data_IF_255768273214
#
_entry.id   IF_255768273214
#
_cell.length_a   1.000
_cell.length_b   1.000
_cell.length_c   1.000
_cell.angle_alpha   90.00
_cell.angle_beta   90.00
_cell.angle_gamma   90.00
#
_symmetry.space_group_name_H-M   'P 1'
#
loop_
_entity.id
_entity.type
_entity.pdbx_description
1 polymer ?
#
# COMPACT_ATOMS: atom_id res chain seq x y z
N UNK A 1 12.98 27.35 0.58
CA UNK A 1 13.29 28.53 0.94
C UNK A 1 14.41 28.52 1.93
N UNK A 2 14.73 29.98 2.48
CA UNK A 2 15.95 30.21 3.39
C UNK A 2 15.62 28.97 4.40
N UNK A 3 17.12 28.29 4.44
CA UNK A 3 16.99 27.17 5.47
C UNK A 3 17.19 27.46 7.20
N UNK A 4 16.80 29.10 7.30
CA UNK A 4 16.63 29.29 8.37
C UNK A 4 14.79 29.32 8.83
N UNK A 5 14.57 29.80 7.79
CA UNK A 5 12.46 29.86 7.98
C UNK A 5 12.40 28.76 8.07
N UNK A 6 12.40 27.69 7.05
CA UNK A 6 12.16 25.98 6.96
C UNK A 6 12.71 25.56 8.59
N UNK A 7 13.65 25.80 9.07
CA UNK A 7 13.99 25.26 10.03
C UNK A 7 12.84 25.67 11.38
N UNK A 8 12.88 27.27 11.53
CA UNK A 8 11.28 27.71 12.10
C UNK A 8 10.18 26.80 12.19
N UNK A 9 10.01 26.56 11.24
CA UNK A 9 8.28 26.38 10.82
C UNK A 9 8.44 24.89 10.88
N UNK A 10 9.91 23.78 10.60
CA UNK A 10 9.89 22.74 11.30
C UNK A 10 9.83 22.15 12.50
N UNK A 11 10.59 22.98 12.98
CA UNK A 11 10.67 23.22 15.32
C UNK A 11 9.21 23.43 15.25
N UNK A 12 8.09 24.18 14.80
CA UNK A 12 7.15 24.30 15.52
C UNK A 12 5.87 23.21 14.78
N UNK A 13 5.87 23.15 13.48
CA UNK A 13 4.91 22.49 13.29
C UNK A 13 5.12 21.09 13.24
N UNK A 14 6.30 20.35 13.33
CA UNK A 14 6.58 18.85 12.62
C UNK A 14 6.46 17.92 13.66
N UNK A 15 7.13 18.07 15.20
CA UNK A 15 6.25 17.42 16.25
C UNK A 15 4.88 17.65 16.43
N UNK A 16 4.78 18.86 16.12
CA UNK A 16 2.91 18.50 16.88
C UNK A 16 2.39 17.83 15.92
N UNK A 17 2.37 17.33 14.38
CA UNK A 17 1.90 17.13 13.41
C UNK A 17 2.19 15.20 13.78
N UNK A 18 3.48 15.23 13.92
CA UNK A 18 3.87 13.75 14.38
C UNK A 18 3.45 13.16 15.36
N UNK A 19 3.30 13.59 16.89
CA UNK A 19 2.71 13.73 17.79
C UNK A 19 1.23 13.31 17.74
N UNK A 20 0.38 13.70 17.01
CA UNK A 20 -1.15 13.84 16.47
C UNK A 20 -0.91 12.46 16.08
N UNK A 21 -0.12 12.14 14.44
CA UNK A 21 -0.10 10.86 13.39
C UNK A 21 0.02 9.70 14.44
N UNK A 22 1.07 9.92 15.17
CA UNK A 22 1.37 8.68 16.33
C UNK A 22 0.17 8.62 17.35
N UNK A 23 -0.74 9.47 17.56
CA UNK A 23 -1.71 8.92 18.61
C UNK A 23 -2.68 8.31 18.05
N UNK A 24 -2.86 8.85 17.07
CA UNK A 24 -4.33 8.11 16.03
C UNK A 24 -4.08 7.00 15.48
N UNK A 25 -2.51 6.72 15.11
CA UNK A 25 -1.85 5.19 14.75
C UNK A 25 -2.17 3.99 16.22
N UNK A 26 -1.74 4.72 17.54
CA UNK A 26 -1.19 3.73 18.32
C UNK A 26 -3.20 3.24 18.75
N UNK A 27 -4.28 4.24 18.65
CA UNK A 27 -5.37 3.58 18.58
C UNK A 27 -5.85 3.23 17.87
N UNK A 28 -5.37 2.96 16.70
CA UNK A 28 -5.75 2.16 15.55
C UNK A 28 -5.39 0.64 16.06
N UNK A 29 -4.41 0.63 16.35
CA UNK A 29 -3.42 -0.68 16.62
C UNK A 29 -3.86 -1.38 18.12
N UNK A 30 -4.81 -0.44 18.87
CA UNK A 30 -5.36 -1.01 20.39
C UNK A 30 -6.29 -1.95 20.45
N UNK A 31 -7.36 -1.79 19.01
CA UNK A 31 -8.38 -3.15 19.07
C UNK A 31 -7.71 -4.58 18.88
N UNK A 32 -6.62 -4.98 18.54
CA UNK A 32 -5.51 -6.04 17.91
C UNK A 32 -5.47 -5.98 19.45
N UNK A 33 -4.98 -5.07 20.53
CA UNK A 33 -4.36 -5.50 21.63
C UNK A 33 -5.54 -5.69 22.22
N UNK A 34 -6.44 -5.36 22.46
CA UNK A 34 -7.69 -5.15 23.38
C UNK A 34 -8.48 -6.96 22.99
N UNK A 35 -7.99 -7.47 21.74
CA UNK A 35 -8.54 -8.70 21.14
C UNK A 35 -7.17 -9.62 22.27
N UNK A 36 -5.98 -9.30 22.08
CA UNK A 36 -5.38 -10.32 23.23
C UNK A 36 -5.38 -9.95 24.56
N UNK A 37 -6.27 -9.00 25.26
CA UNK A 37 -6.20 -8.77 26.50
C UNK A 37 -7.73 -9.37 26.89
N UNK A 38 -8.44 -10.05 26.30
CA UNK A 38 -9.83 -10.91 26.31
C UNK A 38 -11.17 -10.10 25.91
N UNK A 39 -10.92 -9.32 25.02
CA UNK A 39 -12.04 -8.41 24.52
C UNK A 39 -13.30 -8.96 23.46
N UNK A 40 -12.47 -10.35 23.00
CA UNK A 40 -13.42 -11.51 22.24
C UNK A 40 -14.70 -12.21 23.27
N UNK A 41 -13.84 -12.68 24.54
CA UNK A 41 -14.33 -13.28 25.26
C UNK A 41 -15.47 -12.02 25.85
N UNK A 42 -15.01 -11.19 26.59
CA UNK A 42 -16.15 -10.24 27.68
C UNK A 42 -17.01 -9.97 26.83
N UNK A 43 -16.88 -9.83 25.92
CA UNK A 43 -18.15 -9.03 24.21
C UNK A 43 -19.45 -10.36 23.99
N UNK A 44 -18.48 -11.93 24.16
CA UNK A 44 -19.30 -12.43 23.90
C UNK A 44 -18.76 -12.88 22.07
N UNK A 45 -18.23 -12.84 21.67
CA UNK A 45 -17.90 -12.28 20.03
C UNK A 45 -17.30 -13.56 19.65
N UNK A 46 -17.99 -13.94 18.65
CA UNK A 46 -17.80 -15.97 18.29
C UNK A 46 -17.66 -15.69 16.75
N UNK A 47 -16.52 -16.47 16.17
CA UNK A 47 -15.93 -16.69 14.96
C UNK A 47 -15.74 -15.46 14.24
N UNK A 48 -16.60 -15.23 12.94
CA UNK A 48 -15.90 -13.96 12.19
C UNK A 48 -16.29 -12.71 12.88
N UNK A 49 -17.16 -11.91 13.66
CA UNK A 49 -17.83 -11.32 14.45
C UNK A 49 -16.87 -10.10 14.55
N UNK A 50 -15.59 -10.50 15.78
CA UNK A 50 -14.36 -9.44 15.35
C UNK A 50 -13.88 -8.93 14.26
N UNK A 51 -13.56 -9.57 13.08
CA UNK A 51 -13.50 -9.27 12.19
C UNK A 51 -14.23 -8.56 11.15
N UNK A 52 -15.45 -8.95 11.45
CA UNK A 52 -16.55 -7.77 10.66
C UNK A 52 -16.36 -6.65 11.48
N UNK A 53 -16.12 -6.31 12.91
CA UNK A 53 -16.23 -5.10 13.12
C UNK A 53 -14.92 -4.66 12.53
N UNK A 54 -13.82 -4.75 12.50
CA UNK A 54 -12.91 -4.45 11.39
C UNK A 54 -13.50 -4.03 10.14
N UNK A 55 -13.85 -4.19 9.94
CA UNK A 55 -14.34 -4.26 7.73
C UNK A 55 -15.30 -3.59 7.63
N UNK A 56 -16.25 -2.98 9.08
CA UNK A 56 -17.09 -1.82 8.59
C UNK A 56 -16.31 -0.82 9.22
N UNK A 57 -15.24 -0.81 10.32
CA UNK A 57 -14.58 0.26 10.14
C UNK A 57 -13.59 0.94 9.02
N UNK A 58 -12.97 -0.07 7.84
CA UNK A 58 -12.11 -0.17 6.99
C UNK A 58 -13.38 0.36 6.07
N UNK A 59 -14.63 0.44 5.92
CA UNK A 59 -15.50 0.33 5.21
C UNK A 59 -15.94 2.02 4.92
N UNK A 60 -16.30 2.50 6.43
CA UNK A 60 -16.86 3.64 6.58
C UNK A 60 -15.37 4.73 6.70
N UNK A 61 -14.46 4.31 6.80
CA UNK A 61 -12.83 4.94 6.25
C UNK A 61 -13.15 5.61 4.80
N UNK A 62 -13.04 4.18 4.62
CA UNK A 62 -12.80 4.70 2.68
C UNK A 62 -14.03 5.87 1.57
N UNK A 63 -14.91 5.56 2.74
CA UNK A 63 -16.25 6.49 2.02
C UNK A 63 -15.94 7.81 2.32
N UNK A 64 -15.35 8.00 3.51
CA UNK A 64 -15.25 9.71 4.10
C UNK A 64 -13.87 9.91 3.92
N UNK A 65 -13.31 9.77 3.26
CA UNK A 65 -11.74 10.12 3.50
C UNK A 65 -11.97 11.47 2.50
N UNK A 66 -12.41 11.54 1.11
CA UNK A 66 -12.98 12.23 -0.16
C UNK A 66 -13.83 13.54 0.89
N UNK A 67 -14.98 12.82 1.40
CA UNK A 67 -15.72 14.07 1.64
C UNK A 67 -15.05 14.86 2.88
N UNK A 68 -14.39 14.38 4.10
CA UNK A 68 -13.56 14.75 4.74
C UNK A 68 -12.30 15.56 4.38
N UNK A 69 -11.50 15.31 3.44
CA UNK A 69 -11.06 16.53 2.83
C UNK A 69 -11.39 17.70 1.89
N UNK A 70 -12.67 17.78 1.27
CA UNK A 70 -13.25 18.45 0.69
C UNK A 70 -13.75 19.42 1.75
N UNK A 71 -14.18 19.10 2.88
CA UNK A 71 -14.13 19.94 4.19
C UNK A 71 -13.57 20.93 4.51
N UNK A 72 -12.11 20.70 4.19
CA UNK A 72 -10.75 21.37 4.41
C UNK A 72 -10.74 22.79 4.33
N UNK A 73 -11.14 23.09 2.42
CA UNK A 73 -11.90 24.33 2.00
C UNK A 73 -12.59 24.89 2.87
N UNK A 74 -13.64 24.87 3.26
CA UNK A 74 -14.92 25.42 4.08
C UNK A 74 -14.27 26.07 5.79
N UNK A 75 -13.75 24.75 6.43
CA UNK A 75 -13.30 25.21 7.65
C UNK A 75 -12.16 25.69 8.29
N UNK A 76 -11.43 25.23 6.52
CA UNK A 76 -9.85 26.05 7.07
C UNK A 76 -8.93 24.90 7.91
N UNK A 77 -7.77 24.54 7.20
CA UNK A 77 -7.21 23.64 7.47
C UNK A 77 -6.64 23.19 8.80
N UNK A 78 -6.63 24.26 9.13
CA UNK A 78 -5.95 23.80 10.62
C UNK A 78 -7.20 23.80 11.86
N UNK A 79 -8.26 24.33 11.86
CA UNK A 79 -9.19 23.94 13.08
C UNK A 79 -9.63 22.51 12.12
N UNK A 80 -9.97 22.52 10.86
CA UNK A 80 -10.63 20.60 10.82
C UNK A 80 -9.72 19.67 11.21
N UNK A 81 -8.17 19.72 11.13
CA UNK A 81 -6.98 19.25 11.25
C UNK A 81 -7.29 18.27 12.64
N UNK A 82 -7.30 19.41 13.50
CA UNK A 82 -7.59 19.57 15.35
C UNK A 82 -8.93 19.13 15.23
N UNK A 83 -9.96 19.66 14.64
CA UNK A 83 -11.32 18.91 15.28
C UNK A 83 -10.96 17.39 14.72
N UNK A 84 -10.73 17.26 13.80
CA UNK A 84 -10.44 15.64 13.43
C UNK A 84 -9.96 14.78 14.30
N UNK A 85 -8.71 15.13 14.58
CA UNK A 85 -7.94 14.35 16.35
C UNK A 85 -8.82 14.72 17.13
N UNK A 86 -9.26 15.54 17.55
CA UNK A 86 -9.96 15.46 18.85
C UNK A 86 -11.49 14.12 18.65
N UNK A 87 -12.30 14.72 17.74
CA UNK A 87 -13.31 13.54 17.68
C UNK A 87 -12.84 11.74 17.35
N UNK A 88 -11.99 11.89 16.90
CA UNK A 88 -11.14 10.50 16.61
C UNK A 88 -10.93 10.32 17.73
N UNK A 89 -10.10 10.66 19.30
CA UNK A 89 -10.10 10.64 20.37
C UNK A 89 -11.06 10.32 21.43
N UNK A 90 -12.19 11.22 21.23
CA UNK A 90 -13.56 11.08 21.97
C UNK A 90 -14.43 9.40 21.62
N UNK A 91 -14.03 9.40 20.19
CA UNK A 91 -14.52 8.08 19.87
C UNK A 91 -13.44 6.64 20.49
N UNK A 92 -12.70 6.70 20.61
CA UNK A 92 -11.64 6.04 21.08
C UNK A 92 -11.86 5.94 22.71
N UNK A 93 -12.12 6.64 23.54
CA UNK A 93 -12.42 6.76 24.88
C UNK A 93 -14.04 6.07 24.57
N UNK A 94 -14.92 6.38 23.95
CA UNK A 94 -16.13 5.86 23.75
C UNK A 94 -15.88 4.20 23.36
N UNK A 95 -15.29 3.43 22.97
CA UNK A 95 -14.77 2.26 23.17
C UNK A 95 -14.53 1.51 23.74
N UNK A 96 -14.33 2.10 25.12
CA UNK A 96 -14.10 1.50 26.16
C UNK A 96 -15.33 0.63 27.32
N UNK A 97 -16.15 1.53 26.61
CA UNK A 97 -17.56 1.30 27.07
C UNK A 97 -18.53 -0.15 26.17
N UNK A 98 -17.51 -0.74 25.64
CA UNK A 98 -18.36 -1.91 24.69
C UNK A 98 -18.64 -3.04 25.50
N UNK A 99 -20.24 -3.46 26.07
CA UNK A 99 -20.32 -4.24 26.58
C UNK A 99 -21.06 -5.88 25.27
N UNK A 100 -21.30 -5.63 24.14
CA UNK A 100 -22.00 -6.84 23.51
C UNK A 100 -21.21 -6.46 22.24
N UNK A 101 -21.69 -7.01 21.31
CA UNK A 101 -21.27 -7.53 19.82
C UNK A 101 -22.44 -6.24 19.17
N UNK A 102 -23.40 -5.96 19.67
CA UNK A 102 -24.07 -4.52 19.19
C UNK A 102 -23.51 -3.22 19.29
N UNK A 103 -23.13 -3.30 20.66
CA UNK A 103 -22.31 -1.76 20.64
C UNK A 103 -20.59 -1.76 20.47
N UNK A 104 -20.20 -3.22 20.07
CA UNK A 104 -18.95 -3.01 19.33
C UNK A 104 -19.28 -2.82 17.81
N UNK A 105 -20.46 -3.38 17.19
CA UNK A 105 -20.46 -2.51 15.78
C UNK A 105 -21.12 -1.31 15.68
N UNK A 106 -21.94 -0.73 16.83
CA UNK A 106 -22.49 0.77 16.53
C UNK A 106 -20.91 1.17 17.16
N UNK A 107 -20.24 0.95 17.64
CA UNK A 107 -18.77 2.23 17.68
C UNK A 107 -17.97 1.91 16.65
N UNK A 108 -17.49 0.48 15.93
CA UNK A 108 -17.21 0.83 14.63
C UNK A 108 -18.14 1.24 13.99
N UNK A 109 -19.27 1.85 13.50
CA UNK A 109 -20.10 2.55 13.25
C UNK A 109 -20.26 4.17 13.35
N UNK A 110 -20.29 4.28 14.11
CA UNK A 110 -20.18 5.79 14.90
C UNK A 110 -18.87 6.25 14.60
N UNK A 111 -17.70 5.58 14.56
CA UNK A 111 -16.79 5.79 13.42
C UNK A 111 -16.96 5.83 12.21
N UNK A 112 -18.00 5.78 11.83
CA UNK A 112 -18.77 5.69 10.21
C UNK A 112 -19.76 6.29 9.46
N UNK A 113 -20.80 7.43 10.59
CA UNK A 113 -21.56 7.45 10.11
C UNK A 113 -21.58 9.20 10.50
N UNK A 114 -21.50 9.48 11.59
CA UNK A 114 -21.68 10.98 12.01
C UNK A 114 -20.14 11.52 12.50
N UNK A 115 -19.20 10.23 12.87
CA UNK A 115 -17.82 10.81 12.19
C UNK A 115 -16.88 10.06 11.89
N UNK A 116 -17.65 9.93 10.73
CA UNK A 116 -16.91 9.48 9.19
C UNK A 116 -15.52 10.60 8.86
N UNK A 117 -16.11 12.09 9.44
CA UNK A 117 -14.83 13.31 9.22
C UNK A 117 -13.45 13.29 9.33
N UNK A 118 -14.11 12.41 10.82
CA UNK A 118 -12.67 12.83 11.83
C UNK A 118 -11.67 11.89 11.49
N UNK A 119 -11.89 10.83 10.90
CA UNK A 119 -10.61 9.82 10.60
C UNK A 119 -10.07 9.73 8.83
N UNK A 120 -10.82 9.29 8.31
CA UNK A 120 -10.52 9.33 6.79
C UNK A 120 -9.75 10.54 6.04
N UNK A 121 -9.68 11.86 6.60
CA UNK A 121 -9.02 13.15 5.90
C UNK A 121 -7.82 13.43 7.16
N UNK A 122 -7.78 12.27 7.93
CA UNK A 122 -6.30 13.00 8.39
C UNK A 122 -4.97 13.23 7.81
N UNK A 123 -4.61 11.74 7.76
CA UNK A 123 -3.25 11.39 6.84
C UNK A 123 -3.34 12.57 5.41
N UNK A 124 -4.89 12.59 4.83
CA UNK A 124 -3.93 13.07 3.79
C UNK A 124 -4.39 15.14 3.45
N UNK A 125 -5.12 15.37 4.65
CA UNK A 125 -5.42 16.67 5.35
C UNK A 125 -3.99 17.08 5.80
N UNK A 126 -3.07 15.78 6.68
CA UNK A 126 -1.37 16.40 7.09
C UNK A 126 -0.80 16.79 6.12
N UNK A 127 -0.96 15.60 5.02
CA UNK A 127 -0.49 15.79 3.62
C UNK A 127 -0.70 16.94 2.87
N UNK A 128 -1.96 17.57 2.72
CA UNK A 128 -2.69 18.89 2.33
C UNK A 128 -2.08 20.02 3.01
N UNK A 129 -2.20 20.15 4.70
CA UNK A 129 -1.47 20.84 5.47
C UNK A 129 -0.17 20.93 5.06
N UNK A 130 1.05 20.22 5.14
CA UNK A 130 2.28 20.44 5.13
C UNK A 130 2.83 21.04 2.94
N UNK A 131 2.14 20.63 2.24
CA UNK A 131 1.51 21.22 0.92
C UNK A 131 1.56 22.48 1.11
N UNK A 132 0.75 23.09 1.88
CA UNK A 132 0.58 24.76 2.31
C UNK A 132 1.75 25.55 2.75
N UNK A 133 2.92 24.89 3.41
CA UNK A 133 3.75 25.12 3.98
C UNK A 133 5.06 25.02 3.38
N UNK A 134 5.77 24.21 2.53
CA UNK A 134 6.43 23.38 2.26
C UNK A 134 6.39 23.59 0.69
N UNK A 135 7.52 23.52 -0.37
CA UNK A 135 7.78 23.21 -1.14
C UNK A 135 7.90 21.63 -2.04
N UNK A 136 7.53 21.43 -3.19
CA UNK A 136 7.38 20.16 -3.15
C UNK A 136 9.11 19.42 -2.88
N UNK A 137 10.32 20.26 -3.22
CA UNK A 137 11.52 19.90 -2.71
C UNK A 137 11.49 19.31 -1.09
N UNK A 138 11.11 20.04 -0.77
CA UNK A 138 11.19 19.97 1.07
C UNK A 138 9.86 18.85 1.36
N UNK A 139 9.01 19.04 0.80
CA UNK A 139 7.98 17.66 1.31
C UNK A 139 8.16 16.77 1.47
N UNK A 140 8.65 15.90 0.31
CA UNK A 140 9.33 14.66 1.04
C UNK A 140 9.42 14.36 1.90
N UNK A 141 11.09 14.45 2.99
CA UNK A 141 11.40 14.50 4.13
C UNK A 141 10.34 14.64 5.01
N UNK A 142 9.09 15.78 4.83
CA UNK A 142 8.07 16.18 6.04
C UNK A 142 7.05 14.28 5.95
N UNK A 143 6.49 14.32 4.90
CA UNK A 143 5.58 13.06 4.59
C UNK A 143 6.55 11.88 5.46
N UNK A 144 7.86 12.01 4.79
CA UNK A 144 9.11 10.59 5.41
C UNK A 144 8.81 10.41 7.07
N UNK A 145 9.06 11.96 7.18
CA UNK A 145 8.98 11.76 9.01
C UNK A 145 7.68 11.47 9.81
N UNK A 146 6.51 12.05 8.66
CA UNK A 146 5.04 11.40 9.29
C UNK A 146 4.55 9.84 9.09
N UNK A 147 5.24 9.84 7.25
CA UNK A 147 4.95 8.06 7.42
C UNK A 147 5.94 6.45 8.30
N UNK A 148 6.82 7.33 9.20
CA UNK A 148 7.89 6.54 9.74
C UNK A 148 6.90 6.59 11.22
N UNK A 149 6.18 7.73 11.99
CA UNK A 149 5.53 7.65 12.91
C UNK A 149 4.23 6.08 13.27
N UNK A 150 3.69 5.69 11.84
CA UNK A 150 3.29 4.57 11.45
C UNK A 150 4.21 3.22 12.22
N UNK A 151 5.37 3.24 11.71
CA UNK A 151 6.02 2.01 12.42
C UNK A 151 6.60 2.36 13.93
N UNK A 152 6.84 3.51 14.34
CA UNK A 152 6.81 3.71 15.92
C UNK A 152 5.57 3.02 17.07
N UNK A 153 4.25 3.67 16.19
CA UNK A 153 2.99 3.47 16.72
C UNK A 153 3.17 1.89 16.75
N UNK A 154 3.07 1.08 15.51
CA UNK A 154 3.30 -0.04 16.18
C UNK A 154 3.98 -0.82 16.53
N UNK A 155 5.51 -0.58 16.87
CA UNK A 155 6.11 -0.58 17.73
C UNK A 155 6.02 -0.39 19.41
N UNK A 156 5.43 0.57 19.77
CA UNK A 156 5.48 1.25 20.84
C UNK A 156 3.49 0.45 21.76
N UNK A 157 2.72 0.75 20.63
CA UNK A 157 1.52 0.49 20.54
C UNK A 157 1.27 -1.09 21.62
N UNK A 158 1.90 -1.56 21.17
CA UNK A 158 1.81 -3.36 22.32
C UNK A 158 2.07 -3.15 23.72
N UNK A 159 3.66 -2.27 23.99
CA UNK A 159 4.17 -2.42 24.72
C UNK A 159 3.42 -1.09 26.46
N UNK A 160 2.70 -0.26 24.94
CA UNK A 160 2.06 0.67 26.20
C UNK A 160 0.74 -0.03 26.26
N UNK A 161 0.11 -0.95 25.46
CA UNK A 161 -1.18 -1.99 26.07
C UNK A 161 -0.82 -2.85 26.87
N UNK A 162 -0.15 -3.72 27.15
CA UNK A 162 0.73 -4.69 27.88
C UNK A 162 0.69 -3.98 29.71
N UNK A 163 1.45 -2.79 29.41
CA UNK A 163 1.21 -1.62 30.74
C UNK A 163 0.24 -1.54 31.06
N UNK A 164 -0.53 -1.27 30.55
CA UNK A 164 -2.40 -0.30 30.77
C UNK A 164 -2.80 -1.57 31.45
N UNK A 165 -2.64 -3.16 30.63
CA UNK A 165 -3.55 -4.24 31.15
C UNK A 165 -3.22 -4.79 32.54
N UNK A 166 -2.28 -4.18 33.34
CA UNK A 166 -2.27 -4.88 34.52
C UNK A 166 -3.40 -3.88 35.44
N UNK A 167 -3.86 -3.41 35.01
CA UNK A 167 -5.14 -2.20 35.63
C UNK A 167 -7.03 -3.02 35.61
N UNK A 168 -6.12 -3.96 35.16
CA UNK A 168 -7.60 -5.01 35.02
C UNK A 168 -8.03 -5.26 36.32
N UNK A 169 -9.22 -5.38 36.47
CA UNK A 169 -9.60 -4.81 37.79
C UNK A 169 -10.23 -3.51 38.86
N UNK A 170 -9.46 -2.51 38.40
CA UNK A 170 -9.66 -1.25 38.93
C UNK A 170 -10.83 -0.90 38.35
N UNK A 171 -11.43 -0.69 39.24
CA UNK A 171 -13.18 0.13 39.41
C UNK A 171 -14.00 -1.15 38.56
N UNK A 172 -13.69 -2.11 38.58
CA UNK A 172 -14.38 -3.05 37.63
C UNK A 172 -14.89 -2.77 36.36
N UNK A 173 -13.73 -2.42 35.51
CA UNK A 173 -13.45 -2.33 34.60
C UNK A 173 -12.15 -3.02 34.23
N UNK A 174 -12.47 -3.76 32.62
CA UNK A 174 -11.81 -4.93 32.25
C UNK A 174 -10.12 -3.87 31.92
N UNK A 175 -9.13 -4.82 31.78
CA UNK A 175 -7.79 -4.42 31.43
C UNK A 175 -7.67 -3.38 30.12
N UNK A 176 -8.06 -4.34 29.40
CA UNK A 176 -8.88 -3.63 27.60
C UNK A 176 -9.27 -2.17 27.39
N UNK A 177 -10.15 -1.76 28.53
CA UNK A 177 -11.10 -0.85 28.51
C UNK A 177 -10.13 0.51 29.11
N UNK A 178 -9.40 -0.06 30.11
CA UNK A 178 -8.32 0.91 30.26
C UNK A 178 -7.36 1.79 29.24
N UNK A 179 -7.27 0.85 27.99
CA UNK A 179 -6.20 1.10 27.03
C UNK A 179 -7.27 2.40 26.48
N UNK A 180 -8.55 2.13 25.94
CA UNK A 180 -9.10 2.87 25.12
C UNK A 180 -9.30 4.15 26.13
N UNK A 181 -9.66 4.56 27.08
CA UNK A 181 -9.66 5.22 27.94
C UNK A 181 -8.59 6.11 28.34
N UNK A 182 -6.86 5.69 28.54
CA UNK A 182 -6.62 6.78 28.56
C UNK A 182 -5.67 7.14 27.52
N UNK A 183 -5.75 6.46 26.40
CA UNK A 183 -5.40 6.60 25.04
C UNK A 183 -5.81 7.60 24.32
N UNK A 184 -6.97 7.40 24.51
CA UNK A 184 -8.11 8.37 23.99
C UNK A 184 -8.12 9.79 24.43
N UNK A 185 -7.82 10.04 25.99
CA UNK A 185 -8.16 10.69 26.78
C UNK A 185 -6.30 11.84 26.00
N UNK A 186 -5.29 11.02 25.87
CA UNK A 186 -3.91 11.72 25.52
C UNK A 186 -4.54 12.06 24.30
N UNK A 187 -5.08 11.33 23.36
CA UNK A 187 -5.42 12.53 21.88
C UNK A 187 -6.00 13.65 21.73
N UNK A 188 -7.07 13.68 22.90
CA UNK A 188 -7.68 14.52 22.86
C UNK A 188 -7.04 15.80 23.33
N UNK A 189 -6.10 15.22 24.67
CA UNK A 189 -5.10 16.70 24.87
C UNK A 189 -3.94 16.98 23.80
N UNK A 190 -3.61 16.26 23.56
CA UNK A 190 -2.36 16.75 21.97
C UNK A 190 -3.20 17.21 21.39
N UNK A 191 -4.79 16.77 20.55
CA UNK A 191 -5.58 17.32 19.56
C UNK A 191 -5.99 19.05 19.94
N UNK A 192 -6.08 19.61 21.27
CA UNK A 192 -5.95 20.94 21.87
C UNK A 192 -4.89 21.70 22.27
N UNK A 193 -4.13 21.19 22.46
CA UNK A 193 -2.15 21.41 22.36
C UNK A 193 -2.01 21.82 20.80
N UNK A 194 -2.33 20.68 20.03
CA UNK A 194 -2.07 20.84 18.56
C UNK A 194 -3.11 22.27 17.77
N UNK A 195 -4.37 22.48 18.14
CA UNK A 195 -5.22 23.83 17.97
C UNK A 195 -5.00 25.13 18.42
N UNK A 196 -3.70 25.56 19.93
CA UNK A 196 -3.00 26.37 19.56
C UNK A 196 -1.70 26.20 18.95
N UNK A 197 -1.03 25.44 19.28
CA UNK A 197 0.58 25.29 18.01
C UNK A 197 0.30 25.82 16.69
N UNK A 198 -0.27 25.08 15.75
CA UNK A 198 -1.04 24.79 14.49
C UNK A 198 -1.37 26.17 13.96
N UNK A 199 -0.41 26.30 12.99
CA UNK A 199 -0.87 27.98 12.00
C UNK A 199 -1.39 27.65 10.75
N UNK A 200 -2.75 27.95 10.63
CA UNK A 200 -3.61 28.11 9.56
C UNK A 200 -2.36 28.29 8.02
N UNK A 201 -1.93 28.93 8.05
CA UNK A 201 -0.94 29.60 6.69
C UNK A 201 0.21 30.55 7.13
N UNK A 202 1.53 30.62 6.03
CA UNK A 202 2.91 31.17 6.34
C UNK A 202 1.76 32.65 7.07
N UNK A 203 1.49 33.26 6.09
CA UNK A 203 1.16 34.59 6.64
C UNK A 203 0.56 34.98 7.94
N UNK A 204 -0.17 33.81 8.59
CA UNK A 204 -1.08 33.69 10.07
C UNK A 204 0.23 33.19 11.09
N UNK A 205 1.40 32.89 10.12
CA UNK A 205 2.61 31.97 11.64
C UNK A 205 2.83 33.31 12.47
N UNK A 206 2.83 32.86 13.86
CA UNK A 206 2.98 34.07 15.26
C UNK A 206 4.28 33.79 14.81
N UNK A 207 5.22 32.78 14.78
CA UNK A 207 6.41 32.99 15.08
C UNK A 207 7.84 33.48 13.97
N UNK A 208 6.94 33.96 12.95
CA UNK A 208 7.74 34.43 11.73
C UNK A 208 7.35 35.95 12.05
N UNK A 209 8.55 36.54 11.35
CA UNK A 209 8.67 38.17 11.24
C UNK A 209 7.75 38.41 10.36
N UNK A 210 7.64 39.53 9.91
CA UNK A 210 6.83 40.45 9.03
C UNK A 210 7.55 39.80 7.38
N UNK A 211 9.10 40.35 7.62
CA UNK A 211 9.82 40.14 6.71
C UNK A 211 10.17 39.04 6.14
N UNK A 212 9.99 37.95 7.16
CA UNK A 212 10.07 36.53 6.58
C UNK A 212 8.81 36.23 6.06
N UNK A 213 7.58 36.47 6.99
CA UNK A 213 6.66 36.19 6.32
C UNK A 213 6.16 36.68 4.70
N UNK A 214 6.98 37.38 4.46
CA UNK A 214 6.30 38.04 2.62
C UNK A 214 7.76 37.59 2.02
N UNK A 215 8.59 37.32 2.63
CA UNK A 215 9.62 36.55 1.51
C UNK A 215 9.42 34.85 1.37
N UNK A 216 8.87 34.27 2.51
CA UNK A 216 8.64 33.14 2.56
C UNK A 216 7.17 33.07 1.85
N UNK A 217 6.05 33.98 1.56
CA UNK A 217 4.85 34.18 1.00
C UNK A 217 5.26 34.45 -0.81
N UNK A 218 6.14 34.86 -1.28
CA UNK A 218 6.52 35.31 -2.39
C UNK A 218 6.84 34.23 -3.08
N UNK A 219 7.61 33.40 -2.45
CA UNK A 219 8.06 32.55 -3.18
C UNK A 219 7.05 30.96 -3.39
N UNK A 220 6.28 31.22 -2.43
CA UNK A 220 5.35 30.03 -2.18
C UNK A 220 3.87 30.38 -3.38
N UNK A 221 3.84 32.16 -3.70
CA UNK A 221 2.88 32.39 -4.68
C UNK A 221 3.18 32.41 -6.53
N UNK A 222 5.18 32.15 -6.38
CA UNK A 222 5.76 31.80 -7.75
C UNK A 222 5.23 30.41 -7.55
N UNK A 223 4.94 29.40 -6.86
CA UNK A 223 4.09 28.06 -7.53
C UNK A 223 2.98 28.15 -8.35
N UNK A 224 1.85 29.25 -8.08
CA UNK A 224 0.94 29.39 -8.43
C UNK A 224 0.93 29.93 -9.70
N UNK A 225 2.03 30.40 -10.39
CA UNK A 225 1.84 31.60 -11.34
C UNK A 225 2.24 30.56 -12.29
N UNK A 226 1.52 30.36 -13.65
CA UNK A 226 1.72 30.33 -14.52
C UNK A 226 1.85 31.78 -15.18
N UNK A 227 2.33 32.19 -16.37
CA UNK A 227 2.55 33.44 -16.52
C UNK A 227 0.99 33.87 -16.92
N UNK A 228 0.21 34.21 -16.54
CA UNK A 228 -0.64 35.14 -16.91
C UNK A 228 -0.65 36.46 -16.51
N UNK A 229 -0.45 37.22 -17.57
CA UNK A 229 -0.56 38.85 -17.66
C UNK A 229 -1.73 38.95 -16.67
N UNK A 230 -2.13 39.22 -15.87
CA UNK A 230 -2.93 40.11 -15.17
C UNK A 230 -2.98 40.15 -13.64
N UNK A 231 -2.47 41.32 -13.05
CA UNK A 231 -2.58 41.46 -11.80
C UNK A 231 -4.46 41.39 -10.97
N UNK A 232 -4.56 40.56 -10.49
CA UNK A 232 -5.65 40.40 -9.76
C UNK A 232 -5.18 39.69 -8.48
N UNK A 233 -5.33 40.09 -7.43
CA UNK A 233 -5.51 39.96 -6.19
C UNK A 233 -5.67 37.78 -5.91
N UNK A 234 -4.95 37.60 -5.01
CA UNK A 234 -5.31 35.37 -5.01
C UNK A 234 -6.58 35.79 -4.37
N UNK A 235 -7.47 34.78 -6.14
CA UNK A 235 -8.64 34.71 -5.93
C UNK A 235 -9.15 33.77 -4.73
N UNK A 236 -9.46 33.41 -3.98
CA UNK A 236 -10.02 32.61 -3.32
C UNK A 236 -11.05 32.04 -3.64
N UNK A 237 -9.93 30.68 -4.21
CA UNK A 237 -10.67 29.15 -4.84
C UNK A 237 -12.07 28.89 -4.12
N UNK A 238 -12.59 29.55 -5.09
CA UNK A 238 -14.00 28.94 -4.95
C UNK A 238 -14.67 27.49 -4.86
N UNK A 239 -15.23 26.64 -4.12
CA UNK A 239 -15.72 25.25 -3.97
C UNK A 239 -16.67 24.88 -5.22
N UNK A 240 -15.87 24.70 -5.93
CA UNK A 240 -16.68 23.34 -7.51
C UNK A 240 -16.66 22.40 -7.55
N UNK A 241 -17.60 21.78 -7.85
CA UNK A 241 -17.86 20.33 -7.87
C UNK A 241 -17.21 19.76 -9.13
N UNK A 242 -16.89 20.86 -10.50
CA UNK A 242 -16.69 20.58 -11.04
C UNK A 242 -14.90 19.90 -11.10
N UNK A 243 -14.63 20.55 -10.09
CA UNK A 243 -12.87 20.23 -10.09
C UNK A 243 -12.67 18.77 -9.07
N UNK A 244 -13.63 18.57 -8.05
CA UNK A 244 -13.93 17.36 -7.73
C UNK A 244 -14.19 16.54 -8.64
N UNK A 245 -14.54 16.66 -9.64
CA UNK A 245 -15.50 15.67 -10.66
C UNK A 245 -14.03 15.30 -10.97
N UNK A 246 -13.18 16.63 -12.00
CA UNK A 246 -12.28 16.27 -12.84
C UNK A 246 -10.67 16.17 -11.44
N UNK A 247 -10.70 16.12 -10.59
CA UNK A 247 -9.29 15.16 -9.86
C UNK A 247 -9.93 13.38 -9.38
N UNK A 248 -11.13 13.31 -9.44
CA UNK A 248 -11.99 11.55 -9.64
C UNK A 248 -11.45 10.96 -11.09
N UNK A 249 -11.57 11.91 -11.65
CA UNK A 249 -10.93 11.67 -13.27
C UNK A 249 -9.48 11.33 -14.00
N UNK A 250 -8.31 12.34 -12.82
CA UNK A 250 -7.32 12.36 -12.84
C UNK A 250 -6.79 11.10 -13.02
N UNK A 251 -6.09 10.52 -13.82
CA UNK A 251 -5.12 9.20 -14.03
C UNK A 251 -4.18 9.24 -13.60
N UNK A 252 -3.35 10.07 -13.03
CA UNK A 252 -2.06 10.21 -12.21
C UNK A 252 -2.97 9.85 -10.68
N UNK A 253 -3.78 10.38 -10.05
CA UNK A 253 -4.06 10.19 -8.67
C UNK A 253 -4.44 8.48 -8.94
N UNK A 254 -5.27 7.43 -9.75
CA UNK A 254 -5.26 6.52 -9.69
C UNK A 254 -3.77 5.57 -9.82
N UNK A 255 -3.37 5.79 -10.90
CA UNK A 255 -2.24 5.06 -11.22
C UNK A 255 -1.09 5.07 -9.75
N UNK A 256 -0.91 5.79 -8.97
CA UNK A 256 -0.14 6.25 -7.98
C UNK A 256 -0.74 5.76 -6.83
N UNK A 257 -2.28 6.12 -6.21
CA UNK A 257 -3.08 5.20 -5.54
C UNK A 257 -2.99 3.58 -5.45
N UNK A 258 -2.89 3.17 -6.49
CA UNK A 258 -3.06 1.80 -6.76
C UNK A 258 -1.49 1.19 -6.61
N UNK A 259 -0.77 2.06 -7.33
CA UNK A 259 1.04 1.90 -6.70
C UNK A 259 0.87 1.32 -5.13
N UNK A 260 0.74 2.66 -4.15
CA UNK A 260 0.64 2.47 -2.71
C UNK A 260 -0.20 1.38 -2.29
N UNK A 261 -1.19 1.16 -2.73
CA UNK A 261 -2.32 0.31 -2.13
C UNK A 261 -1.60 -1.32 -2.59
N UNK A 262 -0.41 -1.45 -3.58
CA UNK A 262 0.57 -2.65 -4.28
C UNK A 262 1.60 -2.94 -3.19
N UNK A 263 1.97 -1.66 -2.27
CA UNK A 263 3.23 -1.92 -1.80
C UNK A 263 2.91 -1.99 0.04
N UNK A 264 2.09 -1.91 0.22
CA UNK A 264 1.42 -2.12 1.74
C UNK A 264 0.96 -3.42 1.86
N UNK A 265 1.34 -4.50 1.20
CA UNK A 265 0.75 -6.09 1.33
C UNK A 265 2.31 -7.01 1.82
N UNK A 266 3.15 -6.92 1.52
CA UNK A 266 4.42 -7.91 0.88
C UNK A 266 5.27 -7.52 1.43
N UNK A 267 6.55 -7.77 2.81
CA UNK A 267 7.95 -7.82 2.87
C UNK A 267 8.96 -8.89 2.59
N UNK A 268 8.62 -10.07 3.08
CA UNK A 268 9.83 -11.14 3.18
C UNK A 268 9.94 -11.38 1.45
N UNK A 269 8.80 -11.50 0.76
CA UNK A 269 8.76 -11.62 -0.69
C UNK A 269 9.80 -10.71 -1.31
N UNK A 270 10.07 -9.19 -0.66
CA UNK A 270 10.99 -8.50 -1.49
C UNK A 270 12.22 -8.54 -1.47
N UNK A 271 12.75 -9.32 -0.13
CA UNK A 271 14.29 -9.70 -0.07
C UNK A 271 14.49 -10.87 -1.13
N UNK A 272 13.64 -11.56 -1.39
CA UNK A 272 13.77 -12.48 -2.05
C UNK A 272 13.69 -12.20 -3.40
N UNK A 273 13.24 -11.35 -4.08
CA UNK A 273 12.88 -11.27 -5.61
C UNK A 273 14.53 -10.26 -6.04
N UNK A 274 14.73 -9.89 -5.10
CA UNK A 274 16.14 -8.85 -5.20
C UNK A 274 17.45 -9.45 -5.37
N UNK A 275 17.48 -10.65 -4.28
CA UNK A 275 18.44 -11.54 -4.39
C UNK A 275 18.48 -12.24 -5.78
N UNK A 276 17.42 -12.88 -6.20
CA UNK A 276 17.01 -13.94 -7.27
C UNK A 276 17.56 -13.10 -8.30
N UNK A 277 16.81 -11.39 -8.41
CA UNK A 277 17.33 -11.11 -9.78
C UNK A 277 18.44 -10.63 -9.79
N UNK A 278 18.98 -10.10 -9.01
CA UNK A 278 20.94 -10.24 -9.02
C UNK A 278 21.52 -11.34 -9.83
N UNK A 279 21.48 -13.20 -9.28
CA UNK A 279 21.93 -14.02 -9.29
C UNK A 279 21.62 -14.13 -10.95
N UNK A 280 19.75 -14.08 -11.69
CA UNK A 280 19.01 -14.17 -12.31
C UNK A 280 20.15 -13.58 -13.29
N UNK A 281 20.50 -11.81 -12.96
CA UNK A 281 20.98 -11.12 -14.63
C UNK A 281 22.82 -11.14 -14.58
N UNK A 282 23.40 -11.47 -12.99
CA UNK A 282 24.67 -12.40 -12.98
C UNK A 282 25.21 -13.56 -14.55
N UNK A 283 24.09 -14.58 -13.72
CA UNK A 283 24.09 -16.18 -14.66
C UNK A 283 23.69 -15.87 -15.88
N UNK A 284 22.85 -14.69 -16.19
CA UNK A 284 21.84 -14.73 -17.58
C UNK A 284 20.79 -16.06 -17.76
N UNK A 285 20.39 -16.76 -16.29
CA UNK A 285 19.60 -17.70 -16.52
C UNK A 285 18.75 -17.61 -15.34
N UNK A 286 17.26 -17.38 -16.21
CA UNK A 286 15.87 -16.91 -16.13
C UNK A 286 14.98 -18.32 -15.65
N UNK A 287 15.07 -18.55 -17.04
CA UNK A 287 14.13 -20.34 -16.87
C UNK A 287 15.21 -21.10 -15.70
N UNK A 288 15.56 -21.60 -15.79
CA UNK A 288 16.86 -22.74 -14.94
C UNK A 288 16.58 -22.01 -13.44
N UNK A 289 16.65 -21.02 -13.14
CA UNK A 289 16.29 -20.52 -11.80
C UNK A 289 14.76 -20.69 -11.31
N UNK A 290 13.84 -20.43 -11.95
CA UNK A 290 12.59 -20.77 -11.84
C UNK A 290 12.15 -22.05 -11.33
N UNK A 291 12.64 -22.94 -12.34
CA UNK A 291 12.77 -24.50 -12.07
C UNK A 291 13.42 -24.62 -11.08
N UNK A 292 14.30 -24.66 -10.28
CA UNK A 292 14.43 -24.92 -8.91
C UNK A 292 14.03 -23.50 -7.48
N UNK A 293 13.20 -22.80 -8.23
CA UNK A 293 12.44 -22.02 -6.91
C UNK A 293 11.11 -22.43 -6.85
N UNK A 294 10.74 -23.24 -8.12
CA UNK A 294 8.99 -23.63 -7.65
C UNK A 294 9.05 -24.62 -6.90
N UNK A 295 9.92 -25.73 -7.04
CA UNK A 295 9.80 -26.81 -6.25
C UNK A 295 9.79 -26.43 -4.77
N UNK A 296 10.53 -25.49 -4.56
CA UNK A 296 10.33 -24.95 -2.82
C UNK A 296 8.86 -24.66 -2.29
N UNK A 297 8.02 -23.86 -3.50
CA UNK A 297 6.52 -23.48 -3.40
C UNK A 297 5.81 -25.02 -3.15
N UNK A 298 6.17 -25.53 -4.18
CA UNK A 298 5.48 -26.92 -4.27
C UNK A 298 5.65 -27.46 -2.65
N UNK A 299 7.04 -27.61 -2.09
CA UNK A 299 7.06 -28.36 -1.06
C UNK A 299 6.63 -27.41 0.01
N UNK A 300 6.43 -26.35 0.00
CA UNK A 300 5.77 -25.61 1.19
C UNK A 300 3.71 -25.41 1.07
N UNK A 301 3.21 -25.58 -0.12
CA UNK A 301 1.80 -25.82 -0.35
C UNK A 301 1.42 -27.52 0.42
N UNK A 302 2.29 -28.58 -0.60
CA UNK A 302 2.20 -29.80 0.55
C UNK A 302 2.64 -29.81 1.58
N UNK A 303 3.40 -29.09 2.33
CA UNK A 303 3.76 -29.14 4.06
C UNK A 303 2.44 -28.32 4.39
N UNK A 304 1.87 -27.27 3.94
CA UNK A 304 0.45 -26.38 4.42
C UNK A 304 -0.50 -27.77 4.12
N UNK A 305 -0.78 -28.51 3.17
CA UNK A 305 -1.62 -29.60 3.22
C UNK A 305 -1.38 -30.87 4.57
N UNK A 306 -0.45 -31.20 4.34
CA UNK A 306 -0.46 -32.40 5.47
C UNK A 306 -0.35 -32.04 6.84
N UNK A 307 0.03 -30.58 7.19
CA UNK A 307 0.68 -30.80 8.49
C UNK A 307 -0.61 -30.02 9.56
N UNK A 308 -0.95 -30.70 10.66
CA UNK A 308 -1.66 -30.15 11.54
C UNK A 308 -1.43 -29.08 12.99
N UNK A 309 -0.40 -29.12 12.60
CA UNK A 309 0.55 -28.13 13.67
C UNK A 309 -0.13 -26.61 13.24
N UNK A 310 -0.46 -25.36 13.88
CA UNK A 310 -0.17 -23.80 13.27
C UNK A 310 0.94 -23.41 13.01
N UNK A 311 2.32 -24.18 13.76
CA UNK A 311 3.27 -23.41 13.87
C UNK A 311 4.12 -24.06 12.15
N UNK A 312 3.98 -25.18 11.87
CA UNK A 312 4.48 -25.89 10.50
C UNK A 312 3.78 -25.30 9.78
N UNK A 313 2.37 -25.15 9.58
CA UNK A 313 1.48 -24.51 8.48
C UNK A 313 1.65 -22.46 8.43
N UNK A 314 2.13 -21.75 9.95
CA UNK A 314 3.03 -20.66 9.31
C UNK A 314 4.24 -20.78 8.43
N UNK A 315 5.30 -21.76 8.87
CA UNK A 315 6.07 -22.17 8.06
C UNK A 315 5.94 -22.22 7.10
N UNK A 316 5.14 -23.10 6.46
CA UNK A 316 5.08 -23.26 5.02
C UNK A 316 4.36 -22.16 4.17
N UNK A 317 4.20 -20.96 4.41
CA UNK A 317 3.99 -19.77 4.07
C UNK A 317 5.20 -19.17 3.84
N UNK A 318 5.88 -19.13 4.45
CA UNK A 318 7.29 -18.77 3.95
C UNK A 318 7.96 -19.47 2.92
N UNK A 319 8.04 -21.00 3.02
CA UNK A 319 8.24 -21.38 1.55
C UNK A 319 7.22 -21.34 0.04
N UNK A 320 5.66 -21.34 0.48
CA UNK A 320 4.85 -20.79 -0.58
C UNK A 320 5.61 -19.28 -1.90
N UNK A 321 5.95 -18.47 -0.75
CA UNK A 321 6.28 -16.79 -1.16
C UNK A 321 7.61 -16.87 -1.37
N UNK A 322 8.60 -18.04 -0.84
CA UNK A 322 9.79 -17.96 -1.53
C UNK A 322 10.13 -18.26 -2.73
N UNK A 323 9.24 -19.24 -3.09
CA UNK A 323 9.31 -19.98 -4.78
C UNK A 323 8.42 -18.58 -5.72
N UNK A 324 7.50 -18.58 -5.25
CA UNK A 324 6.41 -17.78 -5.79
C UNK A 324 6.78 -16.44 -6.52
N UNK A 325 7.24 -15.43 -5.47
CA UNK A 325 7.28 -14.07 -5.82
C UNK A 325 8.66 -13.35 -6.83
N UNK A 326 9.86 -14.54 -6.36
CA UNK A 326 11.40 -14.32 -7.43
C UNK A 326 10.83 -14.64 -8.87
N UNK A 327 10.25 -15.96 -8.84
CA UNK A 327 9.52 -16.40 -9.83
C UNK A 327 9.26 -15.40 -10.78
N UNK A 328 8.23 -14.55 -9.90
CA UNK A 328 7.07 -13.03 -11.02
C UNK A 328 8.08 -12.69 -11.70
N UNK A 329 9.56 -12.20 -11.17
CA UNK A 329 10.36 -11.11 -11.68
C UNK A 329 11.35 -11.62 -12.55
N UNK A 330 11.39 -13.07 -12.39
CA UNK A 330 12.10 -13.94 -13.83
C UNK A 330 11.33 -14.05 -15.08
N UNK A 331 9.54 -14.04 -14.72
CA UNK A 331 8.75 -14.45 -15.90
C UNK A 331 8.66 -13.03 -16.57
N UNK A 332 8.71 -11.99 -15.55
CA UNK A 332 8.28 -10.82 -16.64
C UNK A 332 9.52 -10.55 -17.42
N UNK A 333 10.65 -10.76 -16.95
CA UNK A 333 12.05 -10.78 -17.81
C UNK A 333 12.65 -11.11 -18.74
N UNK A 334 11.60 -12.30 -19.00
CA UNK A 334 12.15 -13.48 -20.58
C UNK A 334 11.58 -12.85 -21.52
N UNK A 335 10.38 -12.63 -21.39
CA UNK A 335 9.89 -12.15 -22.66
C UNK A 335 10.62 -10.74 -23.64
N UNK A 336 10.48 -9.81 -22.64
CA UNK A 336 11.16 -8.43 -22.40
C UNK A 336 12.84 -9.14 -23.56
N UNK A 337 13.75 -10.03 -22.64
CA UNK A 337 14.91 -10.07 -23.30
C UNK A 337 14.94 -11.40 -24.42
N UNK A 338 13.75 -12.07 -24.82
CA UNK A 338 13.94 -13.25 -26.03
C UNK A 338 13.05 -12.68 -26.99
N UNK A 339 12.56 -11.20 -27.03
CA UNK A 339 11.45 -10.26 -27.89
C UNK A 339 12.04 -9.40 -28.66
N UNK A 340 12.78 -9.19 -29.30
CA UNK A 340 13.64 -7.66 -30.45
C UNK A 340 12.84 -6.97 -31.35
N UNK A 341 12.94 -5.94 -31.35
CA UNK A 341 12.11 -4.70 -32.04
C UNK A 341 10.78 -4.37 -31.04
N UNK A 342 10.42 -3.32 -31.04
CA UNK A 342 9.49 -1.93 -29.96
C UNK A 342 8.25 -2.70 -29.85
N UNK A 343 8.11 -2.75 -31.43
CA UNK A 343 6.19 -3.39 -31.44
C UNK A 343 6.35 -4.49 -30.83
N UNK A 344 6.78 -5.65 -31.09
CA UNK A 344 6.54 -7.72 -30.97
C UNK A 344 6.95 -7.25 -29.42
N UNK A 345 7.96 -6.85 -28.68
CA UNK A 345 8.02 -6.66 -27.76
C UNK A 345 7.19 -5.75 -26.50
N UNK A 346 6.51 -4.98 -27.12
CA UNK A 346 5.21 -4.65 -26.20
C UNK A 346 4.35 -5.58 -26.27
N UNK A 347 3.97 -6.10 -27.46
CA UNK A 347 2.92 -6.93 -27.72
C UNK A 347 3.07 -8.12 -26.72
N UNK A 348 4.04 -9.09 -27.13
CA UNK A 348 4.49 -10.41 -26.10
C UNK A 348 4.39 -9.82 -24.54
N UNK A 349 4.75 -8.67 -24.17
CA UNK A 349 5.02 -8.57 -22.78
C UNK A 349 3.35 -8.05 -22.63
N UNK A 350 2.70 -7.42 -22.90
CA UNK A 350 0.89 -7.34 -22.79
C UNK A 350 0.17 -9.04 -23.21
N UNK A 351 0.52 -9.46 -24.17
CA UNK A 351 0.21 -10.88 -24.07
C UNK A 351 0.14 -11.94 -22.88
N UNK A 352 1.46 -11.48 -22.28
CA UNK A 352 2.02 -12.68 -21.29
C UNK A 352 0.95 -11.42 -19.80
N UNK A 353 0.82 -10.28 -19.60
CA UNK A 353 0.11 -9.66 -18.17
C UNK A 353 -1.35 -9.99 -18.34
N UNK A 354 -1.96 -10.27 -19.69
CA UNK A 354 -3.09 -10.41 -20.58
C UNK A 354 -3.54 -11.88 -20.04
N UNK A 355 -2.47 -12.71 -19.90
CA UNK A 355 -3.09 -14.36 -19.29
C UNK A 355 -2.89 -14.21 -17.70
N UNK A 356 -1.70 -13.89 -17.26
CA UNK A 356 -1.85 -13.50 -16.03
C UNK A 356 -3.04 -13.23 -15.37
N UNK A 357 -3.67 -12.33 -15.83
CA UNK A 357 -4.99 -11.32 -14.70
C UNK A 357 -5.66 -12.27 -14.64
N UNK A 358 -5.83 -13.54 -16.03
CA UNK A 358 -6.89 -14.24 -15.60
C UNK A 358 -7.01 -14.96 -14.34
N UNK A 359 -5.66 -15.02 -13.59
CA UNK A 359 -5.70 -15.96 -12.59
C UNK A 359 -6.41 -15.08 -11.43
N UNK A 360 -6.35 -13.78 -11.32
CA UNK A 360 -7.34 -12.71 -10.43
C UNK A 360 -8.79 -13.42 -10.54
N UNK A 361 -9.29 -13.53 -11.65
CA UNK A 361 -11.06 -14.65 -11.62
C UNK A 361 -10.94 -15.32 -10.90
N UNK A 362 -10.38 -16.25 -10.78
CA UNK A 362 -9.58 -17.79 -10.66
C UNK A 362 -9.30 -17.80 -8.96
N UNK A 363 -8.76 -16.94 -8.15
CA UNK A 363 -8.03 -17.43 -7.30
C UNK A 363 -9.33 -16.92 -6.14
N UNK A 364 -10.45 -15.72 -5.97
CA UNK A 364 -11.40 -16.15 -5.36
C UNK A 364 -12.31 -17.26 -4.92
N UNK A 365 -12.43 -17.88 -5.74
CA UNK A 365 -13.42 -18.94 -5.69
C UNK A 365 -12.53 -20.45 -5.23
N UNK A 366 -11.57 -20.47 -4.80
CA UNK A 366 -10.36 -21.23 -4.39
C UNK A 366 -10.52 -21.32 -3.40
N UNK A 367 -10.60 -20.47 -1.89
CA UNK A 367 -10.61 -20.27 -0.65
C UNK A 367 -11.88 -20.40 0.05
N UNK A 368 -13.04 -21.02 -0.30
CA UNK A 368 -14.31 -20.63 0.03
C UNK A 368 -14.87 -21.19 1.48
N UNK A 369 -15.57 -20.58 2.34
CA UNK A 369 -15.99 -20.85 3.29
C UNK A 369 -17.22 -21.73 3.91
N UNK A 370 -17.45 -22.23 2.76
CA UNK A 370 -19.12 -22.87 2.56
C UNK A 370 -19.16 -24.23 3.39
N UNK A 371 -18.16 -24.79 3.40
CA UNK A 371 -17.84 -26.57 3.97
C UNK A 371 -17.16 -26.88 5.49
N UNK A 372 -17.15 -26.07 6.27
CA UNK A 372 -16.46 -26.49 7.66
C UNK A 372 -14.64 -26.67 7.23
N UNK A 373 -14.25 -26.03 6.65
CA UNK A 373 -13.01 -26.28 6.13
C UNK A 373 -12.17 -25.74 6.93
N UNK A 374 -12.41 -24.66 7.78
CA UNK A 374 -11.54 -23.92 8.92
C UNK A 374 -11.46 -25.12 9.65
N UNK A 375 -10.02 -24.94 10.61
CA UNK A 375 -9.24 -23.96 9.73
C UNK A 375 -7.98 -24.52 9.13
N UNK A 376 -8.11 -25.70 8.25
CA UNK A 376 -7.26 -25.89 7.60
C UNK A 376 -7.00 -25.73 5.67
N UNK A 377 -8.48 -25.52 5.12
CA UNK A 377 -8.72 -25.22 3.97
C UNK A 377 -8.01 -25.87 2.81
N UNK A 378 -7.80 -27.10 3.34
CA UNK A 378 -6.92 -28.18 2.13
C UNK A 378 -7.48 -28.01 1.02
N UNK A 379 -8.63 -28.16 0.22
CA UNK A 379 -8.92 -27.78 -0.62
C UNK A 379 -8.72 -27.21 -1.75
N UNK A 380 -8.18 -25.17 -1.29
CA UNK A 380 -8.33 -24.59 -1.59
C UNK A 380 -6.22 -24.46 -2.28
N UNK A 381 -5.51 -24.94 -1.20
CA UNK A 381 -4.10 -25.35 -1.10
C UNK A 381 -4.12 -26.42 -2.13
N UNK A 382 -4.73 -27.54 -2.42
CA UNK A 382 -4.66 -28.67 -3.69
C UNK A 382 -4.62 -27.77 -4.52
N UNK A 383 -5.34 -26.90 -4.74
CA UNK A 383 -5.93 -26.33 -6.26
C UNK A 383 -4.54 -25.63 -6.57
N UNK A 384 -3.83 -24.88 -5.37
CA UNK A 384 -3.24 -23.53 -5.72
C UNK A 384 -1.75 -24.52 -6.18
N UNK A 385 -1.55 -25.78 -5.64
CA UNK A 385 -0.45 -27.18 -5.64
C UNK A 385 -0.65 -26.98 -7.03
N UNK A 386 -1.47 -27.38 -8.03
CA UNK A 386 -1.38 -28.40 -8.81
C UNK A 386 -1.10 -26.76 -10.05
N UNK A 387 -2.03 -25.90 -10.12
CA UNK A 387 -1.36 -25.03 -11.09
C UNK A 387 -0.21 -24.23 -10.37
N UNK A 388 1.10 -24.08 -9.45
CA UNK A 388 2.10 -24.28 -9.19
C UNK A 388 3.00 -25.21 -10.29
N UNK A 389 2.45 -26.89 -10.26
CA UNK A 389 3.09 -27.64 -10.54
C UNK A 389 3.12 -27.29 -12.37
N UNK A 390 1.73 -26.84 -12.82
CA UNK A 390 1.47 -26.82 -14.40
C UNK A 390 2.71 -25.91 -14.69
N UNK A 391 2.99 -24.18 -13.84
CA UNK A 391 3.54 -23.65 -13.87
C UNK A 391 5.15 -24.15 -13.95
N UNK A 392 5.37 -25.30 -13.18
CA UNK A 392 6.66 -25.55 -13.14
C UNK A 392 6.72 -26.43 -14.98
N UNK A 393 5.84 -27.07 -15.24
CA UNK A 393 5.82 -27.83 -16.50
C UNK A 393 6.01 -27.26 -17.50
N UNK A 394 4.96 -26.22 -17.51
CA UNK A 394 4.90 -25.33 -18.67
C UNK A 394 6.65 -23.92 -18.53
N UNK A 395 7.35 -24.13 -17.69
CA UNK A 395 8.51 -23.56 -17.63
C UNK A 395 9.72 -23.97 -18.23
N UNK A 396 9.61 -25.37 -17.55
CA UNK A 396 10.35 -26.99 -18.33
C UNK A 396 10.17 -26.45 -19.92
N UNK A 397 9.16 -26.15 -20.56
CA UNK A 397 8.60 -26.66 -21.87
C UNK A 397 9.35 -24.99 -22.39
N UNK A 398 9.32 -24.54 -21.90
CA UNK A 398 9.93 -23.07 -22.45
C UNK A 398 11.49 -23.12 -22.44
N UNK A 399 12.05 -23.35 -21.63
CA UNK A 399 13.65 -24.01 -21.22
C UNK A 399 13.92 -24.57 -22.86
N UNK A 400 13.29 -25.56 -22.74
CA UNK A 400 13.76 -27.20 -23.54
C UNK A 400 13.34 -26.38 -24.65
N UNK A 401 12.60 -25.44 -25.39
CA UNK A 401 11.91 -24.73 -26.41
C UNK A 401 13.25 -23.89 -26.72
N UNK A 402 13.48 -23.42 -26.05
CA UNK A 402 14.77 -21.72 -25.68
C UNK A 402 15.81 -22.75 -26.33
N UNK A 403 16.32 -23.51 -25.54
CA UNK A 403 17.34 -24.71 -25.80
C UNK A 403 17.47 -25.39 -27.26
N UNK A 404 16.18 -25.97 -27.23
CA UNK A 404 16.62 -26.77 -28.60
C UNK A 404 16.56 -25.75 -30.01
N UNK A 405 15.76 -24.33 -29.76
CA UNK A 405 16.37 -23.30 -31.04
C UNK A 405 17.53 -23.09 -30.70
N UNK A 406 18.32 -22.77 -29.49
CA UNK A 406 19.57 -21.89 -30.08
C UNK A 406 20.60 -23.33 -30.37
N UNK A 407 20.23 -24.35 -29.91
CA UNK A 407 21.18 -25.55 -30.79
C UNK A 407 20.82 -25.63 -32.25
N UNK A 408 19.34 -25.65 -33.20
CA UNK A 408 19.07 -25.38 -33.91
C UNK A 408 19.88 -24.15 -35.19
N UNK A 409 19.52 -22.84 -33.98
CA UNK A 409 20.51 -22.12 -34.88
C UNK A 409 22.08 -22.06 -35.35
N UNK A 410 22.18 -22.38 -33.33
CA UNK A 410 24.18 -22.27 -33.88
C UNK A 410 24.18 -23.86 -34.54
N UNK A 411 23.09 -24.55 -35.46
CA UNK A 411 23.76 -25.71 -36.52
C UNK A 411 23.53 -25.07 -37.70
N UNK A 412 23.10 -24.34 -38.06
CA UNK A 412 22.44 -23.49 -39.57
C UNK A 412 21.51 -23.94 -39.92
N UNK A 413 20.97 -24.49 -38.72
CA UNK A 413 19.29 -25.50 -39.89
C UNK A 413 18.73 -24.05 -39.64
N UNK A 414 18.62 -23.42 -39.33
CA UNK A 414 17.25 -21.53 -39.62
C UNK A 414 17.47 -20.54 -40.02
N UNK A 415 19.00 -20.64 -40.94
CA UNK A 415 19.76 -20.10 -41.76
C UNK A 415 18.61 -19.27 -43.03
N UNK A 416 17.30 -20.33 -43.19
CA UNK A 416 16.44 -20.00 -44.11
C UNK A 416 15.68 -19.14 -44.03
N UNK A 417 15.40 -18.78 -42.44
CA UNK A 417 14.12 -17.92 -41.91
C UNK A 417 15.03 -16.18 -42.28
N UNK A 418 16.26 -16.17 -42.89
CA UNK A 418 16.75 -15.05 -42.87
C UNK A 418 16.55 -14.60 -44.44
N UNK A 419 16.29 -15.24 -45.84
CA UNK A 419 16.77 -15.27 -46.98
C UNK A 419 14.88 -14.70 -46.80
N UNK A 420 13.62 -15.46 -46.47
CA UNK A 420 12.84 -15.55 -46.75
C UNK A 420 12.22 -13.81 -46.27
N UNK A 421 12.67 -13.59 -45.42
CA UNK A 421 12.45 -12.40 -44.81
C UNK A 421 13.37 -11.39 -45.37
N UNK A 422 14.05 -11.06 -46.44
CA UNK A 422 14.46 -10.37 -46.88
C UNK A 422 13.68 -10.41 -48.38
N UNK A 423 13.32 -11.33 -48.94
CA UNK A 423 12.46 -11.38 -49.97
C UNK A 423 11.03 -10.44 -49.86
N UNK A 424 10.42 -11.01 -48.46
CA UNK A 424 9.82 -10.03 -47.86
C UNK A 424 9.42 -8.51 -47.73
N UNK A 425 10.78 -8.30 -47.23
CA UNK A 425 11.04 -6.68 -47.11
C UNK A 425 11.56 -6.27 -48.40
N UNK A 426 11.79 -6.88 -50.06
CA UNK A 426 11.86 -6.85 -50.81
C UNK A 426 10.70 -6.50 -51.68
N UNK A 427 9.34 -7.39 -51.49
CA UNK A 427 8.07 -7.46 -52.19
C UNK A 427 7.38 -6.11 -51.10
N UNK A 428 7.91 -5.56 -50.28
CA UNK A 428 7.48 -4.33 -49.46
C UNK A 428 6.25 -4.80 -48.50
N UNK A 429 6.21 -6.29 -48.43
CA UNK A 429 4.96 -6.77 -47.67
C UNK A 429 5.37 -6.53 -46.13
N UNK A 430 6.35 -6.30 -45.46
CA UNK A 430 7.25 -5.64 -44.28
C UNK A 430 7.76 -5.13 -43.98
N UNK A 431 8.02 -4.26 -43.34
CA UNK A 431 8.52 -2.54 -43.26
C UNK A 431 9.47 -2.57 -42.03
N UNK A 432 9.36 -4.32 -40.91
CA UNK A 432 9.52 -3.84 -39.68
C UNK A 432 10.98 -4.49 -39.65
N UNK A 433 11.92 -4.20 -38.68
CA UNK A 433 13.32 -5.08 -38.42
C UNK A 433 13.48 -6.36 -38.11
N UNK A 434 14.09 -7.17 -38.94
CA UNK A 434 14.43 -8.49 -38.41
C UNK A 434 14.08 -9.24 -37.46
N UNK A 435 14.89 -8.49 -36.14
CA UNK A 435 14.69 -8.90 -34.49
C UNK A 435 15.31 -10.02 -34.81
N UNK A 436 14.13 -10.98 -33.67
CA UNK A 436 14.56 -12.25 -33.37
C UNK A 436 14.29 -13.22 -33.95
N UNK A 437 14.06 -12.61 -35.32
CA UNK A 437 13.78 -13.99 -36.37
C UNK A 437 15.36 -13.97 -36.91
N UNK A 438 16.21 -13.26 -36.54
CA UNK A 438 18.06 -13.37 -37.68
C UNK A 438 18.55 -14.92 -36.30
N UNK A 439 18.75 -15.19 -37.32
CA UNK A 439 19.33 -16.41 -37.44
C UNK A 439 20.67 -16.85 -35.63
N UNK A 440 21.27 -15.61 -36.06
CA UNK A 440 22.27 -15.01 -35.09
C UNK A 440 21.59 -14.51 -33.56
N UNK A 441 20.60 -14.12 -33.44
CA UNK A 441 20.03 -14.41 -32.35
C UNK A 441 19.67 -15.49 -31.35
N UNK A 442 20.28 -14.94 -30.40
CA UNK A 442 20.13 -16.35 -29.14
C UNK A 442 19.02 -16.28 -28.05
N UNK A 443 17.95 -16.79 -27.65
CA UNK A 443 17.55 -16.90 -26.55
C UNK A 443 17.94 -17.26 -25.32
N UNK A 444 17.39 -15.98 -24.33
CA UNK A 444 18.29 -16.39 -23.01
C UNK A 444 17.37 -17.24 -22.33
N UNK A 445 18.01 -18.16 -21.77
CA UNK A 445 17.20 -19.76 -20.91
C UNK A 445 16.55 -19.07 -20.14
#
# INVERSE_FOLDING_TARGET
MNRKIVRKIDIHTMPILSLLWLSCFIDRTNIGNAKIAGLEKDLGLKGIQFNIGLAVFFLTYVTSEIPSNLLIGRFGIKNWLTFLVCGWGIVTLCSAFMTNYATFIVTRLLLGKFSCLFEGGMLPGMVLYLSTLYRKNELQLRIGILISCVALGGAFSGLLAYGIQRMNGIRHQPGWAWVFILEGLLTIVFSIIGWFILCPSIASARFLDIYEKDFADDKTAERNQRPSDHSDSPEVEHFEWAEVRRGLRDPQAWMTGLAVMALLVELYTFRMVIVVARVSDKARIRGPLVLVLLPISVAGYILACLSRSPRVRYASVFLMTTGIFPSLACFLTILPNNSSGVTKRATTIAVQIMIGNVAGFIAPFVYTNAAHQGPRFVKGHKIALTFVCAAWLCTAANVLYCWKENIARKAGKRDHIAWEYWKQRDEGTTKSPIGDRDPTFLYTL
#
